data_IF_730025369827
#
_entry.id   IF_730025369827
#
_cell.length_a   1.000
_cell.length_b   1.000
_cell.length_c   1.000
_cell.angle_alpha   90.00
_cell.angle_beta   90.00
_cell.angle_gamma   90.00
#
_symmetry.space_group_name_H-M   'P 1'
#
loop_
_entity.id
_entity.type
_entity.pdbx_description
1 polymer ?
#
# COMPACT_ATOMS: atom_id res chain seq x y z
N UNK A 1 -32.91 2.41 7.55
CA UNK A 1 -32.04 3.60 7.85
C UNK A 1 -30.52 3.01 7.88
N UNK A 2 -29.69 4.23 7.28
CA UNK A 2 -28.28 3.54 7.47
C UNK A 2 -27.93 3.56 9.32
N UNK A 3 -27.49 2.52 9.34
CA UNK A 3 -26.95 2.16 10.82
C UNK A 3 -25.33 2.33 11.19
N UNK A 4 -25.32 2.47 12.31
CA UNK A 4 -23.83 2.59 12.44
C UNK A 4 -23.18 0.79 12.40
N UNK A 5 -23.85 -0.21 12.46
CA UNK A 5 -23.58 -1.52 12.04
C UNK A 5 -23.23 -1.51 10.75
N UNK A 6 -24.23 -1.00 9.65
CA UNK A 6 -23.80 -0.67 8.22
C UNK A 6 -22.67 -0.12 7.74
N UNK A 7 -22.24 0.75 8.34
CA UNK A 7 -21.03 1.72 8.48
C UNK A 7 -19.98 0.64 8.55
N UNK A 8 -19.62 0.10 9.62
CA UNK A 8 -18.92 -1.06 10.12
C UNK A 8 -18.60 -1.94 8.74
N UNK A 9 -20.22 -2.79 8.68
CA UNK A 9 -19.91 -3.68 7.39
C UNK A 9 -19.15 -3.00 6.08
N UNK A 10 -19.64 -1.79 5.98
CA UNK A 10 -19.45 -1.60 4.71
C UNK A 10 -17.96 -0.44 4.82
N UNK A 11 -17.25 -0.51 6.04
CA UNK A 11 -15.26 0.05 6.06
C UNK A 11 -15.05 -1.61 6.13
N UNK A 12 -15.52 -2.38 7.16
CA UNK A 12 -15.06 -4.08 6.44
C UNK A 12 -14.68 -4.46 5.30
N UNK A 13 -15.66 -4.02 4.43
CA UNK A 13 -15.92 -4.25 2.83
C UNK A 13 -15.08 -3.62 2.11
N UNK A 14 -14.84 -2.38 2.55
CA UNK A 14 -13.39 -0.99 1.93
C UNK A 14 -12.29 -1.50 2.04
N UNK A 15 -12.00 -2.42 3.49
CA UNK A 15 -10.74 -2.85 3.52
C UNK A 15 -10.52 -4.02 2.73
N UNK A 16 -11.60 -5.06 2.34
CA UNK A 16 -11.26 -6.11 2.02
C UNK A 16 -11.25 -5.95 0.42
N UNK A 17 -11.83 -5.26 -0.38
CA UNK A 17 -11.91 -4.95 -1.57
C UNK A 17 -11.38 -3.50 -1.97
N UNK A 18 -11.81 -2.78 -1.52
CA UNK A 18 -11.24 -1.51 -2.49
C UNK A 18 -9.64 -1.37 -1.88
N UNK A 19 -9.44 -1.50 -0.91
CA UNK A 19 -7.89 -1.11 -0.23
C UNK A 19 -7.33 -1.89 -1.45
N UNK A 20 -7.51 -2.91 -1.61
CA UNK A 20 -6.49 -4.08 -2.60
C UNK A 20 -6.61 -3.62 -4.25
N UNK A 21 -7.63 -2.63 -4.26
CA UNK A 21 -7.39 -1.89 -5.79
C UNK A 21 -7.19 -0.94 -5.78
N UNK A 22 -6.26 0.06 -4.91
CA UNK A 22 -6.08 1.15 -4.70
C UNK A 22 -7.46 2.21 -4.48
N UNK A 23 -8.59 1.65 -4.70
CA UNK A 23 -9.88 2.69 -5.00
C UNK A 23 -9.84 3.39 -3.38
N UNK A 24 -10.13 4.48 -3.58
CA UNK A 24 -10.72 5.79 -2.32
C UNK A 24 -11.96 5.17 -2.19
N UNK A 25 -12.01 5.62 -0.63
CA UNK A 25 -13.26 5.42 0.08
C UNK A 25 -13.88 6.65 -0.37
N UNK A 26 -13.86 7.24 -0.92
CA UNK A 26 -15.28 8.71 -1.66
C UNK A 26 -15.41 8.11 -2.91
N UNK A 27 -14.72 7.03 -3.44
CA UNK A 27 -15.20 6.41 -4.83
C UNK A 27 -16.03 5.27 -4.51
N UNK A 28 -15.84 4.49 -3.32
CA UNK A 28 -16.21 3.15 -3.00
C UNK A 28 -17.68 3.84 -2.11
N UNK A 29 -17.87 4.72 -1.54
CA UNK A 29 -19.13 5.48 -1.35
C UNK A 29 -20.28 5.65 -2.16
N UNK A 30 -19.54 6.21 -3.25
CA UNK A 30 -20.12 7.09 -4.71
C UNK A 30 -20.78 5.49 -5.20
N UNK A 31 -20.09 4.42 -5.06
CA UNK A 31 -20.34 3.19 -5.94
C UNK A 31 -21.43 2.28 -4.91
N UNK A 32 -21.66 2.61 -4.10
CA UNK A 32 -21.90 1.77 -2.94
C UNK A 32 -23.26 2.61 -2.44
N UNK A 33 -23.54 3.71 -3.29
CA UNK A 33 -24.81 4.85 -2.92
C UNK A 33 -24.49 5.32 -1.18
N UNK A 34 -23.26 5.29 -0.38
CA UNK A 34 -23.06 5.41 0.96
C UNK A 34 -23.07 6.99 0.76
N UNK A 35 -23.62 7.72 1.96
CA UNK A 35 -23.44 9.64 1.57
C UNK A 35 -21.98 9.63 2.16
N UNK A 36 -20.82 10.22 1.68
CA UNK A 36 -19.65 10.49 2.17
C UNK A 36 -19.72 11.17 3.62
N UNK A 37 -21.06 12.18 3.68
CA UNK A 37 -21.06 12.84 5.06
C UNK A 37 -21.21 12.19 6.34
N UNK A 38 -22.27 11.28 5.88
CA UNK A 38 -22.89 10.03 7.25
C UNK A 38 -21.22 9.19 7.44
N UNK A 39 -20.74 8.77 6.38
CA UNK A 39 -19.42 7.97 6.56
C UNK A 39 -18.08 8.48 7.13
N UNK A 40 -17.95 9.23 6.80
CA UNK A 40 -17.28 10.37 7.54
C UNK A 40 -17.15 10.87 8.77
N UNK A 41 -18.62 11.23 9.00
CA UNK A 41 -18.46 11.72 10.73
C UNK A 41 -18.41 10.26 11.73
N UNK A 42 -19.23 8.96 10.88
CA UNK A 42 -19.27 7.86 11.37
C UNK A 42 -17.72 7.43 11.75
N UNK A 43 -16.84 7.13 10.88
CA UNK A 43 -15.16 6.77 9.92
C UNK A 43 -14.64 7.90 11.75
N UNK A 44 -14.86 9.06 11.78
CA UNK A 44 -14.57 9.90 13.14
C UNK A 44 -14.67 9.52 14.29
N UNK A 45 -15.95 9.24 14.44
CA UNK A 45 -16.26 8.81 15.62
C UNK A 45 -15.76 7.34 15.93
N UNK A 46 -15.71 6.20 15.39
CA UNK A 46 -15.54 4.81 15.35
C UNK A 46 -13.90 4.92 15.50
N UNK A 47 -13.07 5.70 14.53
CA UNK A 47 -11.49 5.76 14.60
C UNK A 47 -11.05 5.91 15.73
N UNK A 48 -11.80 6.66 16.82
CA UNK A 48 -11.11 6.46 17.91
C UNK A 48 -11.55 5.82 18.99
N UNK A 49 -12.44 4.30 18.89
CA UNK A 49 -13.12 3.58 19.66
C UNK A 49 -12.35 2.43 19.04
N UNK A 50 -11.64 1.88 17.78
CA UNK A 50 -11.07 1.22 17.44
C UNK A 50 -9.31 1.33 17.40
N UNK A 51 -9.61 0.00 18.79
CA UNK A 51 -8.26 -0.69 19.38
C UNK A 51 -8.48 -1.82 18.45
N UNK A 52 -6.79 -2.20 17.92
CA UNK A 52 -6.77 -2.98 17.38
C UNK A 52 -6.16 -3.95 18.21
N UNK A 53 -7.09 -4.39 17.98
CA UNK A 53 -6.98 -6.46 18.50
C UNK A 53 -6.18 -7.17 17.97
N UNK A 54 -4.89 -7.16 18.55
CA UNK A 54 -4.26 -7.93 18.42
C UNK A 54 -4.24 -9.64 18.66
N UNK A 55 -4.82 -10.74 17.91
CA UNK A 55 -5.40 -11.59 18.06
C UNK A 55 -4.10 -12.31 18.05
N UNK A 56 -3.49 -12.99 19.53
CA UNK A 56 -2.73 -13.56 19.82
C UNK A 56 -2.91 -14.78 19.39
N UNK A 57 -2.98 -15.79 18.74
CA UNK A 57 -3.48 -16.97 18.28
C UNK A 57 -3.23 -17.62 16.61
N UNK A 58 -2.40 -17.01 16.36
CA UNK A 58 -1.46 -18.08 15.75
C UNK A 58 -1.12 -19.50 16.15
N UNK A 59 -1.99 -21.03 15.58
CA UNK A 59 -1.82 -21.86 16.01
C UNK A 59 -0.20 -22.46 15.42
N UNK A 60 1.15 -22.61 16.12
CA UNK A 60 2.31 -23.51 15.52
C UNK A 60 2.18 -23.94 14.71
N UNK A 61 2.47 -24.17 13.44
CA UNK A 61 2.52 -25.01 12.52
C UNK A 61 3.81 -26.24 13.25
N UNK A 62 3.59 -27.45 13.16
CA UNK A 62 4.80 -28.01 13.61
C UNK A 62 6.18 -28.51 12.94
N UNK A 63 7.21 -28.15 13.61
CA UNK A 63 8.22 -28.40 12.58
C UNK A 63 8.72 -29.94 11.78
N UNK A 64 9.25 -29.54 10.50
CA UNK A 64 9.59 -30.86 9.96
C UNK A 64 11.05 -30.37 9.06
N UNK A 65 11.98 -31.05 10.08
CA UNK A 65 13.61 -31.41 9.91
C UNK A 65 13.62 -32.43 9.04
N UNK A 66 14.26 -31.98 7.55
CA UNK A 66 14.96 -32.96 6.68
C UNK A 66 16.05 -32.11 5.81
N UNK A 67 17.07 -32.17 6.00
CA UNK A 67 17.81 -31.97 5.04
C UNK A 67 18.80 -33.43 5.40
N UNK A 68 19.74 -34.44 4.48
CA UNK A 68 20.14 -33.65 3.77
C UNK A 68 20.68 -34.56 2.20
N UNK A 69 20.69 -34.32 0.92
CA UNK A 69 21.02 -35.17 0.08
C UNK A 69 21.95 -33.97 -1.16
N UNK A 70 23.49 -33.98 -1.15
CA UNK A 70 23.92 -33.94 -2.48
C UNK A 70 24.61 -35.06 -2.68
N UNK A 71 25.00 -35.36 -4.22
CA UNK A 71 26.18 -34.63 -4.57
C UNK A 71 26.37 -34.14 -5.95
N UNK A 72 27.22 -33.20 -5.73
CA UNK A 72 28.24 -32.80 -7.00
C UNK A 72 28.40 -33.09 -8.44
N UNK A 73 28.31 -32.47 -9.42
CA UNK A 73 28.28 -32.47 -10.85
C UNK A 73 28.59 -31.35 -11.80
N UNK A 74 29.48 -30.24 -11.74
CA UNK A 74 30.12 -29.61 -12.66
C UNK A 74 31.34 -29.96 -13.39
N UNK A 75 31.77 -28.75 -14.20
CA UNK A 75 30.89 -28.37 -15.33
C UNK A 75 30.87 -28.46 -16.69
N UNK A 76 31.07 -28.23 -17.89
CA UNK A 76 32.00 -26.29 -18.16
C UNK A 76 31.63 -25.97 -19.16
N UNK A 77 31.46 -25.18 -19.43
CA UNK A 77 31.69 -24.01 -20.67
C UNK A 77 31.08 -23.48 -22.07
N UNK A 78 31.17 -22.29 -22.00
CA UNK A 78 30.78 -20.87 -23.04
C UNK A 78 29.73 -20.32 -23.24
N UNK A 79 29.21 -18.97 -22.51
CA UNK A 79 29.72 -17.64 -23.21
C UNK A 79 29.12 -16.90 -24.68
N UNK A 80 28.45 -16.51 -24.14
CA UNK A 80 28.44 -14.94 -24.73
C UNK A 80 27.74 -14.16 -24.17
N UNK A 81 27.92 -12.29 -24.15
CA UNK A 81 27.61 -11.45 -23.94
C UNK A 81 27.46 -10.08 -24.84
N UNK A 82 26.75 -10.19 -25.43
CA UNK A 82 27.10 -8.35 -25.78
C UNK A 82 24.97 -7.69 -25.03
N UNK A 83 25.14 -6.60 -24.36
CA UNK A 83 24.11 -5.65 -24.22
C UNK A 83 24.21 -4.85 -25.41
N UNK A 84 23.29 -3.73 -25.27
CA UNK A 84 21.45 -3.58 -24.90
C UNK A 84 20.94 -2.70 -25.57
N UNK A 85 19.97 -3.46 -26.16
CA UNK A 85 18.80 -2.13 -27.38
C UNK A 85 17.33 -2.61 -26.89
N UNK A 86 16.86 -2.20 -25.41
CA UNK A 86 15.28 -2.06 -25.81
C UNK A 86 14.83 -0.88 -26.49
N UNK A 87 13.79 -0.89 -27.02
CA UNK A 87 13.63 0.37 -28.00
C UNK A 87 12.81 1.65 -26.91
N UNK A 88 13.18 2.48 -26.77
CA UNK A 88 12.11 3.49 -26.23
C UNK A 88 10.90 3.88 -26.99
N UNK A 89 9.64 3.11 -26.15
CA UNK A 89 8.52 3.72 -26.56
C UNK A 89 7.64 4.57 -25.66
N UNK A 90 7.99 6.00 -25.86
CA UNK A 90 7.29 7.11 -24.52
C UNK A 90 5.89 6.65 -25.36
N UNK A 91 4.87 6.19 -24.57
CA UNK A 91 3.23 6.58 -24.66
C UNK A 91 3.22 6.88 -23.58
N UNK A 92 2.55 8.31 -23.70
CA UNK A 92 2.11 9.79 -22.45
C UNK A 92 1.16 9.04 -21.96
N UNK A 93 0.40 8.78 -21.26
CA UNK A 93 -0.94 8.57 -20.65
C UNK A 93 -1.65 9.59 -20.88
N UNK A 94 -2.76 9.47 -21.84
CA UNK A 94 -3.41 10.81 -22.26
C UNK A 94 -4.03 12.17 -20.96
N UNK A 95 -3.66 13.31 -21.40
CA UNK A 95 -3.80 14.54 -20.93
C UNK A 95 -5.08 15.05 -20.50
N UNK A 96 -6.29 14.19 -19.85
CA UNK A 96 -7.34 14.94 -19.51
C UNK A 96 -7.27 16.00 -19.29
N UNK A 97 -7.98 16.85 -20.10
CA UNK A 97 -7.72 18.95 -19.33
C UNK A 97 -8.48 18.36 -18.50
N UNK A 98 -8.25 18.95 -17.16
CA UNK A 98 -8.86 19.33 -15.49
C UNK A 98 -8.45 19.06 -14.69
N UNK A 99 -7.77 18.27 -14.71
CA UNK A 99 -7.26 17.70 -13.21
C UNK A 99 -6.10 18.36 -12.65
N UNK A 100 -6.35 19.00 -11.58
CA UNK A 100 -5.34 19.81 -10.66
C UNK A 100 -4.18 18.81 -10.39
N UNK A 101 -2.97 18.72 -10.18
CA UNK A 101 -1.64 18.37 -10.10
C UNK A 101 -1.78 17.95 -8.42
N UNK A 102 -2.15 16.59 -7.99
CA UNK A 102 -1.97 15.68 -6.79
C UNK A 102 -1.09 16.40 -5.85
N UNK A 103 -0.82 17.14 -4.82
CA UNK A 103 0.71 17.69 -4.04
C UNK A 103 0.04 16.86 -2.25
N UNK A 104 1.28 16.02 -2.44
CA UNK A 104 1.03 15.23 -1.37
C UNK A 104 2.18 15.80 -0.10
N UNK A 105 2.29 15.98 1.12
CA UNK A 105 2.68 16.33 1.98
C UNK A 105 3.23 15.07 2.86
N UNK A 106 4.22 15.24 3.20
CA UNK A 106 4.75 14.07 4.68
C UNK A 106 5.68 14.83 5.91
N UNK A 107 5.08 14.36 6.76
CA UNK A 107 5.87 14.79 8.03
C UNK A 107 5.94 14.14 9.17
N UNK A 108 6.95 13.53 9.71
CA UNK A 108 7.49 11.86 10.30
C UNK A 108 8.22 12.60 11.38
N UNK A 109 7.88 12.34 12.57
CA UNK A 109 8.81 12.05 13.50
C UNK A 109 8.60 10.92 14.10
N UNK A 110 10.07 10.65 14.42
CA UNK A 110 10.44 9.32 15.39
C UNK A 110 10.92 9.42 16.17
N UNK A 111 11.11 8.23 17.23
CA UNK A 111 11.13 8.12 18.83
C UNK A 111 12.95 8.25 18.64
N UNK A 112 13.66 8.63 18.40
CA UNK A 112 14.81 8.83 18.20
C UNK A 112 15.23 10.33 18.15
N UNK A 113 14.07 11.35 17.91
CA UNK A 113 14.27 12.65 17.41
C UNK A 113 14.33 12.97 16.49
N UNK A 114 14.86 12.23 15.03
CA UNK A 114 14.82 12.73 14.05
C UNK A 114 13.49 13.33 13.11
N UNK A 115 13.55 14.65 12.65
CA UNK A 115 11.91 14.80 11.79
C UNK A 115 12.39 15.05 10.37
N UNK A 116 11.25 14.49 9.70
CA UNK A 116 11.50 14.50 8.10
C UNK A 116 10.15 15.38 8.12
N UNK A 117 10.27 16.72 6.91
CA UNK A 117 9.02 17.55 6.44
C UNK A 117 8.98 17.46 4.99
N UNK A 118 8.44 16.92 4.02
CA UNK A 118 8.46 16.90 3.06
C UNK A 118 7.11 17.57 2.21
N UNK A 119 7.18 18.38 1.47
CA UNK A 119 5.75 18.90 0.55
C UNK A 119 5.31 19.30 -0.86
N UNK A 120 4.91 19.12 -1.14
CA UNK A 120 5.29 19.40 -2.94
C UNK A 120 5.07 18.26 -3.22
N UNK A 121 5.09 16.68 -2.57
CA UNK A 121 5.54 15.70 -3.57
C UNK A 121 4.24 15.30 -4.53
N UNK A 122 5.01 14.70 -5.49
CA UNK A 122 3.98 14.11 -6.58
C UNK A 122 4.08 12.77 -6.08
N UNK A 123 3.44 11.44 -6.71
CA UNK A 123 3.02 10.30 -6.44
C UNK A 123 3.98 9.31 -6.81
N UNK A 124 5.00 9.71 -8.03
CA UNK A 124 6.40 9.33 -7.60
C UNK A 124 7.34 9.75 -6.92
N UNK A 125 7.23 11.00 -5.89
CA UNK A 125 8.46 11.13 -5.15
C UNK A 125 7.99 10.93 -4.10
N UNK A 126 6.86 10.40 -3.36
CA UNK A 126 6.37 9.90 -2.41
C UNK A 126 7.28 8.36 -2.76
N UNK A 127 6.83 7.63 -3.36
CA UNK A 127 7.69 6.24 -3.66
C UNK A 127 8.71 6.43 -3.42
N UNK A 128 9.66 7.15 -3.77
CA UNK A 128 11.00 7.47 -3.79
C UNK A 128 11.16 7.90 -2.54
N UNK A 129 10.65 8.78 -1.96
CA UNK A 129 10.87 9.07 0.00
C UNK A 129 10.50 7.46 0.58
N UNK A 130 9.95 6.38 0.08
CA UNK A 130 9.70 5.67 0.82
C UNK A 130 10.82 4.73 1.03
N UNK A 131 11.10 4.31 -0.21
CA UNK A 131 12.35 3.83 -0.83
C UNK A 131 13.74 4.69 0.24
N UNK A 132 13.88 5.73 0.62
CA UNK A 132 14.90 6.41 1.55
C UNK A 132 14.60 6.11 2.78
N UNK A 133 13.29 5.76 3.15
CA UNK A 133 13.24 5.35 4.67
C UNK A 133 13.18 3.97 5.06
N UNK A 134 12.98 3.50 3.94
CA UNK A 134 12.95 1.67 4.16
C UNK A 134 14.23 1.46 4.64
N UNK A 135 15.79 2.12 4.48
CA UNK A 135 16.94 1.74 5.14
C UNK A 135 17.31 2.70 6.43
N UNK A 136 16.31 3.10 6.67
CA UNK A 136 16.11 3.88 8.18
C UNK A 136 15.90 2.93 9.24
N UNK A 137 15.09 2.02 8.88
CA UNK A 137 14.36 0.50 9.66
C UNK A 137 15.34 -0.69 9.39
#
# INVERSE_FOLDING_TARGET
>A
MLSSEDLERFYFQYQTEAVPLGMSVQTFCLRNNVPYNIFHKWYKDTRKKIVEVQVDGVPSGPPSESVPSSPSGDPPVKKDSPSPRAVHRHRKPGKVPGALPVRISVELTLSNGLHILQKDLDYPGLYRLIQKLEVLC
#
